data_IF_219515597339
#
_entry.id   IF_219515597339
#
_cell.length_a   1.000
_cell.length_b   1.000
_cell.length_c   1.000
_cell.angle_alpha   90.00
_cell.angle_beta   90.00
_cell.angle_gamma   90.00
#
_symmetry.space_group_name_H-M   'P 1'
#
loop_
_entity.id
_entity.type
_entity.pdbx_description
1 polymer ?
#
# COMPACT_ATOMS: atom_id res chain seq x y z
N UNK A 1 16.57 -7.00 -1.87
CA UNK A 1 15.31 -7.52 -2.34
C UNK A 1 14.14 -7.75 -3.14
N UNK A 2 13.86 -8.85 -3.96
CA UNK A 2 13.16 -9.36 -5.08
C UNK A 2 11.96 -9.94 -5.55
N UNK A 3 10.91 -9.82 -6.22
CA UNK A 3 10.19 -10.50 -6.45
C UNK A 3 9.88 -10.17 -8.10
N UNK A 4 9.33 -11.53 -8.68
CA UNK A 4 9.31 -11.98 -10.24
C UNK A 4 7.68 -11.24 -9.99
N UNK A 5 7.49 -10.72 -11.05
CA UNK A 5 5.68 -9.85 -11.25
C UNK A 5 4.98 -11.39 -11.93
N UNK A 6 5.10 -12.23 -12.42
CA UNK A 6 4.73 -13.26 -12.94
C UNK A 6 4.52 -14.72 -11.99
N UNK A 7 5.50 -14.81 -11.02
CA UNK A 7 5.39 -15.48 -10.21
C UNK A 7 4.26 -15.49 -8.99
N UNK A 8 3.97 -16.53 -8.32
CA UNK A 8 2.87 -16.21 -7.17
C UNK A 8 4.03 -16.72 -5.53
N UNK A 9 4.53 -15.88 -4.85
CA UNK A 9 3.10 -14.63 -4.40
C UNK A 9 3.79 -13.11 -5.24
N UNK A 10 4.30 -13.23 -5.78
CA UNK A 10 4.40 -11.65 -6.96
C UNK A 10 4.49 -10.13 -5.88
N UNK A 11 5.05 -10.76 -4.49
CA UNK A 11 5.44 -9.70 -3.38
C UNK A 11 6.08 -10.31 -3.05
N UNK A 12 6.58 -8.91 -1.65
CA UNK A 12 7.21 -9.03 -0.57
C UNK A 12 6.32 -8.38 0.63
N UNK A 13 6.79 -8.76 1.87
CA UNK A 13 6.29 -7.84 2.93
C UNK A 13 7.05 -7.50 4.33
N UNK A 14 6.70 -6.67 4.80
CA UNK A 14 7.75 -6.14 6.14
C UNK A 14 6.45 -6.15 7.41
N UNK A 15 6.95 -6.15 8.85
CA UNK A 15 6.42 -6.08 9.69
C UNK A 15 6.88 -5.36 11.27
N UNK A 16 5.69 -4.79 11.62
CA UNK A 16 6.23 -4.20 12.80
C UNK A 16 5.46 -4.60 13.95
N UNK A 17 5.97 -5.24 15.09
CA UNK A 17 5.07 -5.85 16.58
C UNK A 17 4.86 -4.45 17.28
N UNK A 18 4.13 -4.00 17.75
CA UNK A 18 4.10 -3.01 19.01
C UNK A 18 4.02 -4.00 20.53
N UNK A 19 4.97 -3.14 21.37
CA UNK A 19 5.19 -3.21 22.45
C UNK A 19 4.18 -2.77 23.64
N UNK A 20 3.60 -1.72 22.82
CA UNK A 20 2.72 -0.68 23.37
C UNK A 20 1.59 -0.34 22.97
N UNK A 21 0.53 0.05 22.83
CA UNK A 21 -0.69 0.95 22.54
C UNK A 21 -0.47 1.82 21.87
N UNK A 22 -0.28 1.87 20.25
CA UNK A 22 -0.04 3.15 19.52
C UNK A 22 -1.08 3.86 18.57
N UNK A 23 -0.97 4.78 18.17
CA UNK A 23 -2.20 5.05 17.56
C UNK A 23 -2.08 6.26 16.02
N UNK A 24 -2.46 5.89 15.10
CA UNK A 24 -1.99 6.62 13.88
C UNK A 24 -3.20 7.42 13.02
N UNK A 25 -2.38 8.62 13.01
CA UNK A 25 -3.70 9.01 12.47
C UNK A 25 -3.65 10.51 11.25
N UNK A 26 -3.91 10.29 9.91
CA UNK A 26 -3.22 11.07 9.10
C UNK A 26 -2.86 10.12 7.63
N UNK A 27 -1.89 10.56 7.17
CA UNK A 27 -1.63 9.96 5.81
C UNK A 27 -0.81 8.85 5.94
N UNK A 28 -0.47 7.48 6.18
CA UNK A 28 0.84 6.92 5.51
C UNK A 28 1.64 7.40 4.57
N UNK A 29 3.36 7.55 4.37
CA UNK A 29 3.76 7.74 2.84
C UNK A 29 4.71 6.70 2.98
N UNK A 30 4.86 5.32 2.10
CA UNK A 30 5.99 4.96 1.80
C UNK A 30 7.29 5.78 0.58
N UNK A 31 8.17 5.70 1.10
CA UNK A 31 9.28 5.85 0.18
C UNK A 31 10.12 4.51 -0.20
N UNK A 32 10.14 4.45 -1.34
CA UNK A 32 10.79 3.39 -2.32
C UNK A 32 12.00 3.07 -2.83
N UNK A 33 12.67 2.93 -2.89
CA UNK A 33 14.00 3.01 -4.11
C UNK A 33 13.59 1.45 -4.68
N UNK A 34 13.50 1.65 -6.23
CA UNK A 34 13.18 0.42 -6.94
C UNK A 34 13.68 1.05 -8.45
N UNK A 35 14.04 -0.52 -8.28
CA UNK A 35 14.41 -1.18 -10.13
C UNK A 35 14.03 -1.90 -10.86
N UNK A 36 13.79 -2.30 -12.02
CA UNK A 36 13.16 -3.31 -12.71
C UNK A 36 14.21 -3.91 -13.76
N UNK A 37 14.14 -5.26 -13.36
CA UNK A 37 15.08 -6.40 -14.63
C UNK A 37 13.97 -6.82 -15.77
N UNK A 38 14.42 -6.89 -16.43
CA UNK A 38 13.86 -7.41 -17.64
C UNK A 38 12.71 -6.71 -17.81
N UNK A 39 12.12 -5.30 -17.94
CA UNK A 39 11.23 -4.69 -18.13
C UNK A 39 11.51 -3.33 -18.23
N UNK A 40 10.64 -2.08 -18.28
CA UNK A 40 10.77 -1.09 -18.85
C UNK A 40 10.10 -0.45 -18.05
N UNK A 41 9.27 -0.50 -16.84
CA UNK A 41 8.03 0.01 -16.25
C UNK A 41 8.33 -0.49 -14.70
N UNK A 42 7.32 -0.37 -13.97
CA UNK A 42 6.40 -1.09 -12.77
C UNK A 42 5.36 -0.40 -12.56
N UNK A 43 4.03 -1.14 -12.08
CA UNK A 43 2.96 -0.68 -11.49
C UNK A 43 3.78 -1.01 -10.06
N UNK A 44 3.41 -0.49 -9.18
CA UNK A 44 4.18 -0.58 -7.01
C UNK A 44 2.66 -0.55 -6.17
N UNK A 45 1.67 -1.54 -6.23
CA UNK A 45 0.94 -1.95 -5.02
C UNK A 45 1.36 -2.19 -3.77
N UNK A 46 0.98 -0.63 -3.22
CA UNK A 46 1.29 -0.77 -1.51
C UNK A 46 -0.17 -1.28 -0.99
N UNK A 47 -0.17 -2.10 0.50
CA UNK A 47 -1.04 -2.51 1.41
C UNK A 47 -0.71 -2.54 2.81
N UNK A 48 -1.14 -1.83 3.39
CA UNK A 48 -1.09 -1.65 4.69
C UNK A 48 -2.26 -2.37 5.74
N UNK A 49 -1.64 -3.81 6.35
CA UNK A 49 -2.66 -4.57 7.30
C UNK A 49 -2.22 -4.43 8.81
N UNK A 50 -3.38 -4.47 9.00
CA UNK A 50 -3.77 -4.50 10.95
C UNK A 50 -3.59 -6.42 11.18
N UNK A 51 -2.41 -6.79 11.93
CA UNK A 51 -2.82 -8.12 12.24
C UNK A 51 -3.25 -7.99 13.89
N UNK A 52 -4.17 -9.20 14.39
CA UNK A 52 -4.02 -9.49 15.91
C UNK A 52 -2.57 -10.45 16.21
N UNK A 53 -2.96 -10.39 17.70
CA UNK A 53 -1.76 -10.92 18.58
C UNK A 53 -1.63 -12.11 18.41
N UNK A 54 -2.39 -13.38 17.60
CA UNK A 54 -2.22 -14.56 16.71
C UNK A 54 -1.65 -14.58 15.32
N UNK A 55 -1.88 -13.04 14.24
CA UNK A 55 -0.83 -13.38 13.02
C UNK A 55 -2.30 -13.18 12.09
N UNK A 56 -3.94 -13.13 12.75
CA UNK A 56 -4.78 -13.02 11.67
C UNK A 56 -4.84 -11.49 10.86
N UNK A 57 -5.10 -11.01 10.14
CA UNK A 57 -5.54 -10.40 9.31
C UNK A 57 -6.96 -9.81 9.97
N UNK A 58 -6.44 -8.48 10.34
CA UNK A 58 -8.07 -7.78 10.95
C UNK A 58 -8.54 -7.16 10.12
N UNK A 59 -9.21 -7.31 8.82
CA UNK A 59 -9.97 -6.68 7.53
C UNK A 59 -11.60 -6.31 7.70
N UNK A 60 -12.00 -6.42 8.86
CA UNK A 60 -13.68 -6.03 9.07
C UNK A 60 -13.79 -5.27 9.90
N UNK A 61 -14.10 -3.70 9.04
CA UNK A 61 -15.18 -2.83 10.32
C UNK A 61 -15.87 -2.65 9.19
N UNK A 62 -17.37 -2.89 10.36
CA UNK A 62 -18.61 -2.61 9.75
C UNK A 62 -18.44 -1.49 10.47
N UNK A 63 -19.24 -0.52 9.28
CA UNK A 63 -19.38 0.99 9.60
C UNK A 63 -21.23 1.04 10.01
N UNK A 64 -21.51 0.89 11.25
CA UNK A 64 -22.66 0.83 11.30
C UNK A 64 -23.38 2.07 11.03
N UNK A 65 -24.50 1.57 9.94
CA UNK A 65 -25.74 2.35 9.29
C UNK A 65 -26.51 2.76 10.52
N UNK A 66 -26.86 3.91 10.88
CA UNK A 66 -27.47 4.33 11.62
C UNK A 66 -28.84 2.92 12.27
N UNK A 67 -28.00 2.43 13.56
CA UNK A 67 -28.64 1.95 13.98
C UNK A 67 -29.19 0.26 13.62
N UNK A 68 -28.37 -0.03 12.44
CA UNK A 68 -28.31 -1.49 12.28
C UNK A 68 -27.33 -2.31 12.78
N UNK A 69 -27.63 -3.26 13.44
CA UNK A 69 -27.11 -4.38 13.76
C UNK A 69 -26.58 -5.05 13.43
N UNK A 70 -24.77 -5.55 13.61
CA UNK A 70 -24.10 -6.27 12.95
C UNK A 70 -24.78 -7.71 12.06
N UNK A 71 -25.14 -8.08 12.25
CA UNK A 71 -26.13 -9.59 12.18
C UNK A 71 -27.08 -9.15 10.84
N UNK A 72 -27.57 -7.64 10.38
CA UNK A 72 -28.21 -7.49 9.69
C UNK A 72 -27.68 -7.44 8.13
N UNK A 73 -26.01 -7.07 8.75
CA UNK A 73 -25.25 -7.04 7.17
C UNK A 73 -24.94 -8.16 6.45
N UNK A 74 -24.74 -8.86 7.33
CA UNK A 74 -24.39 -10.38 6.95
C UNK A 74 -25.62 -11.45 6.49
N UNK A 75 -26.68 -11.43 7.19
CA UNK A 75 -28.13 -11.95 6.88
C UNK A 75 -28.80 -11.47 5.27
N UNK A 76 -28.30 -10.17 4.70
CA UNK A 76 -28.79 -9.32 3.48
C UNK A 76 -28.07 -9.37 2.34
N UNK A 77 -26.67 -9.95 2.64
CA UNK A 77 -26.36 -9.97 1.57
C UNK A 77 -25.38 -8.82 1.04
N UNK A 78 -25.88 -7.58 1.90
CA UNK A 78 -25.15 -6.28 1.82
C UNK A 78 -23.79 -6.55 2.38
N UNK A 79 -22.95 -6.42 1.19
CA UNK A 79 -21.18 -6.45 1.83
C UNK A 79 -20.92 -5.26 2.63
N UNK A 80 -21.03 -5.27 3.74
CA UNK A 80 -20.60 -4.47 4.93
C UNK A 80 -19.14 -3.80 4.34
N UNK A 81 -18.75 -2.69 3.84
CA UNK A 81 -17.53 -1.79 3.57
C UNK A 81 -16.48 -2.71 4.59
N UNK A 82 -15.71 -3.71 3.84
CA UNK A 82 -14.87 -4.14 4.13
C UNK A 82 -13.40 -3.36 4.49
N UNK A 83 -12.59 -2.28 5.77
CA UNK A 83 -11.96 -1.83 5.47
C UNK A 83 -10.40 -2.89 5.10
N UNK A 84 -10.27 -3.41 4.30
CA UNK A 84 -9.01 -4.03 4.24
C UNK A 84 -7.75 -3.58 4.29
N UNK A 85 -7.40 -2.57 4.76
CA UNK A 85 -6.48 -1.41 5.46
C UNK A 85 -5.94 -0.01 4.52
N UNK A 86 -5.19 0.43 4.44
CA UNK A 86 -4.44 1.45 4.05
C UNK A 86 -4.26 0.94 2.55
N UNK A 87 -4.16 1.51 1.21
CA UNK A 87 -3.37 1.59 0.35
C UNK A 87 -3.17 2.72 -0.51
N UNK A 88 -2.05 2.22 -1.15
CA UNK A 88 -1.53 3.61 -2.59
C UNK A 88 -1.02 2.18 -3.47
N UNK A 89 -0.96 3.14 -4.74
CA UNK A 89 -0.58 2.53 -5.85
C UNK A 89 0.86 3.99 -6.78
N UNK A 90 1.78 3.55 -7.47
CA UNK A 90 2.18 4.19 -8.28
C UNK A 90 2.77 3.35 -9.49
N UNK A 91 2.56 3.79 -10.67
CA UNK A 91 3.48 3.68 -12.06
C UNK A 91 4.98 4.46 -11.94
N UNK A 92 5.69 3.68 -11.55
CA UNK A 92 7.43 3.97 -11.87
C UNK A 92 7.02 5.41 -13.09
N UNK A 93 7.23 5.22 -14.15
CA UNK A 93 6.91 5.96 -15.33
C UNK A 93 6.09 7.53 -14.96
N UNK A 94 5.30 7.09 -13.86
CA UNK A 94 4.37 8.51 -13.76
C UNK A 94 5.08 9.01 -12.22
N UNK A 95 6.15 8.67 -11.62
CA UNK A 95 6.87 9.23 -10.64
C UNK A 95 6.69 10.72 -9.99
N UNK A 96 6.94 11.83 -11.24
CA UNK A 96 7.05 12.50 -11.37
C UNK A 96 6.72 13.78 -10.83
N UNK A 97 7.07 14.51 -9.34
CA UNK A 97 6.26 14.86 -8.39
C UNK A 97 6.13 16.31 -9.02
N UNK A 98 4.83 17.16 -8.79
CA UNK A 98 4.85 18.47 -8.73
C UNK A 98 4.96 18.77 -7.48
N UNK A 99 6.01 19.68 -7.57
CA UNK A 99 6.96 20.35 -6.33
C UNK A 99 5.83 21.38 -5.84
N UNK A 100 5.12 22.48 -6.78
CA UNK A 100 3.70 23.66 -6.13
C UNK A 100 3.25 22.68 -5.37
N UNK A 101 2.91 21.53 -5.53
CA UNK A 101 1.23 21.27 -4.89
C UNK A 101 2.03 19.95 -4.15
N UNK A 102 2.66 19.40 -3.83
CA UNK A 102 3.53 18.63 -3.03
C UNK A 102 3.84 18.94 -1.98
N UNK A 103 4.04 18.33 -0.69
CA UNK A 103 3.84 18.55 0.58
C UNK A 103 4.46 17.77 0.91
N UNK A 104 5.03 17.77 2.57
CA UNK A 104 6.24 16.95 2.98
C UNK A 104 5.41 15.70 3.33
N UNK A 105 3.87 15.59 3.73
CA UNK A 105 3.08 14.78 3.50
C UNK A 105 2.68 13.76 2.39
N UNK A 106 1.96 14.53 1.61
CA UNK A 106 1.05 13.99 0.65
C UNK A 106 2.30 14.52 -0.67
N UNK A 107 2.40 13.68 -1.46
CA UNK A 107 3.09 14.10 -2.96
C UNK A 107 1.88 14.31 -3.83
N UNK A 108 2.63 15.24 -4.75
CA UNK A 108 1.31 15.30 -5.63
C UNK A 108 1.78 15.05 -7.14
N UNK A 109 1.67 14.17 -8.05
CA UNK A 109 2.05 13.65 -9.48
C UNK A 109 1.90 14.56 -10.31
N UNK A 110 2.59 15.07 -10.72
CA UNK A 110 2.40 16.15 -12.76
C UNK A 110 1.59 15.49 -13.51
N UNK A 111 1.82 14.22 -13.80
CA UNK A 111 0.78 13.09 -14.79
C UNK A 111 1.56 13.94 -16.19
N UNK A 112 2.52 15.03 -16.51
CA UNK A 112 2.80 15.51 -17.74
C UNK A 112 3.40 14.85 -18.63
N UNK A 113 4.34 13.86 -17.87
CA UNK A 113 5.24 12.98 -18.98
C UNK A 113 5.23 11.99 -18.13
N UNK A 114 5.62 10.70 -18.94
CA UNK A 114 5.60 8.91 -18.94
C UNK A 114 7.43 9.36 -19.15
N UNK A 115 8.20 8.70 -17.67
CA UNK A 115 9.71 8.23 -17.97
C UNK A 115 10.07 7.06 -17.98
N UNK A 116 9.78 6.19 -18.63
CA UNK A 116 10.15 4.91 -18.92
C UNK A 116 11.58 4.99 -18.26
N UNK A 117 11.80 3.74 -17.17
CA UNK A 117 13.01 3.11 -16.54
C UNK A 117 14.06 2.30 -17.83
N UNK A 118 15.38 3.31 -17.60
CA UNK A 118 16.82 2.58 -18.75
C UNK A 118 16.38 0.77 -17.59
N UNK A 119 17.57 0.02 -18.41
CA UNK A 119 17.89 -0.68 -17.63
C UNK A 119 19.12 -0.93 -16.53
N UNK A 120 18.64 -1.24 -15.22
CA UNK A 120 19.61 -1.24 -13.96
C UNK A 120 19.16 -0.06 -13.67
N UNK A 121 18.12 1.07 -13.71
CA UNK A 121 17.95 2.31 -13.14
C UNK A 121 17.40 2.37 -11.86
N UNK A 122 17.95 2.89 -11.26
CA UNK A 122 17.17 2.44 -9.45
C UNK A 122 16.30 4.15 -9.43
N UNK A 123 15.11 3.75 -8.78
CA UNK A 123 14.30 5.11 -9.07
C UNK A 123 13.82 5.41 -7.64
N UNK A 124 12.90 6.14 -7.54
CA UNK A 124 12.53 6.79 -6.04
C UNK A 124 11.17 6.97 -6.32
N UNK A 125 10.73 6.13 -5.67
CA UNK A 125 8.61 6.14 -5.25
C UNK A 125 8.65 6.84 -4.17
N UNK A 126 7.75 7.85 -4.42
CA UNK A 126 7.23 8.07 -2.71
C UNK A 126 5.81 7.90 -2.79
N UNK A 127 4.89 6.94 -2.20
CA UNK A 127 3.77 7.18 -2.62
C UNK A 127 2.94 6.65 -1.08
N UNK A 128 2.21 7.95 -1.37
CA UNK A 128 0.95 7.93 -0.45
C UNK A 128 -0.17 6.88 -0.29
N UNK A 129 -0.59 6.54 0.81
CA UNK A 129 -1.78 5.70 1.12
C UNK A 129 -2.48 6.34 1.19
N UNK A 130 -3.85 5.37 1.50
CA UNK A 130 -5.04 6.31 1.65
C UNK A 130 -4.91 6.64 3.86
N UNK A 131 -5.62 7.43 3.70
CA UNK A 131 -5.71 8.46 5.26
C UNK A 131 -6.15 7.13 6.20
N UNK A 132 -5.38 6.77 7.42
CA UNK A 132 -5.63 5.88 8.16
C UNK A 132 -6.08 7.04 9.57
N UNK A 133 -6.93 5.69 10.86
CA UNK A 133 -7.29 6.21 11.78
C UNK A 133 -7.30 4.67 12.58
N UNK A 134 -6.27 4.69 12.96
CA UNK A 134 -5.72 2.86 13.40
C UNK A 134 -4.98 3.21 15.14
N UNK A 135 -5.24 2.37 16.06
CA UNK A 135 -5.05 1.65 16.77
C UNK A 135 -4.71 0.60 16.83
N UNK A 136 -3.11 0.31 16.96
CA UNK A 136 -3.05 -1.09 17.86
C UNK A 136 -2.53 -0.76 18.83
N UNK A 137 -2.65 -2.65 19.66
CA UNK A 137 -2.79 -2.85 21.06
C UNK A 137 -0.95 -3.64 21.42
N UNK A 138 -0.80 -3.77 22.09
CA UNK A 138 0.18 -4.38 22.53
C UNK A 138 0.18 -5.55 21.92
N UNK A 139 1.09 -6.29 21.39
CA UNK A 139 1.77 -7.20 20.49
C UNK A 139 0.79 -7.73 18.94
N UNK A 140 -0.05 -6.59 18.81
CA UNK A 140 -0.85 -6.63 17.44
C UNK A 140 0.68 -5.67 16.73
N UNK A 141 0.45 -6.70 15.39
CA UNK A 141 1.20 -5.72 14.30
C UNK A 141 0.81 -5.11 12.95
N UNK A 142 1.26 -4.19 12.51
CA UNK A 142 1.46 -3.52 10.90
C UNK A 142 1.95 -4.68 9.98
N UNK A 143 0.99 -4.78 9.48
CA UNK A 143 2.28 -5.61 7.86
C UNK A 143 2.02 -4.28 6.88
N UNK A 144 2.57 -4.74 5.71
CA UNK A 144 2.83 -3.56 4.60
C UNK A 144 3.31 -4.55 3.89
N UNK A 145 2.82 -4.58 2.63
CA UNK A 145 2.74 -5.59 1.56
C UNK A 145 2.65 -4.99 -0.01
N UNK A 146 4.07 -5.21 -0.64
CA UNK A 146 4.55 -4.22 -1.64
C UNK A 146 4.24 -5.58 -2.68
N UNK A 147 3.75 -5.31 -4.12
CA UNK A 147 3.10 -6.21 -4.89
C UNK A 147 2.78 -5.75 -6.15
N UNK A 148 3.00 -6.47 -6.87
CA UNK A 148 2.94 -6.25 -8.54
C UNK A 148 1.61 -5.91 -9.02
N UNK A 149 0.57 -7.18 -8.02
CA UNK A 149 -1.00 -7.18 -8.52
C UNK A 149 -1.67 -6.26 -7.55
N UNK A 150 -2.72 -5.86 -7.70
CA UNK A 150 -3.84 -5.05 -7.09
C UNK A 150 -4.45 -5.93 -6.08
N UNK A 151 -4.03 -6.22 -4.71
CA UNK A 151 -4.23 -7.48 -3.64
C UNK A 151 -5.73 -7.00 -3.28
N UNK A 152 -5.95 -5.74 -3.30
CA UNK A 152 -7.31 -5.96 -3.05
C UNK A 152 -8.64 -5.80 -3.83
N UNK A 153 -8.36 -6.21 -5.59
CA UNK A 153 -9.39 -6.17 -6.03
C UNK A 153 -10.09 -5.04 -6.16
N UNK A 154 -11.22 -5.66 -7.32
CA UNK A 154 -11.95 -4.47 -7.09
C UNK A 154 -12.69 -4.34 -5.87
N UNK A 155 -12.95 -3.20 -5.10
CA UNK A 155 -13.57 -3.15 -4.08
C UNK A 155 -14.83 -2.41 -3.88
N UNK A 156 -15.69 -2.00 -5.17
CA UNK A 156 -17.13 -2.60 -5.66
C UNK A 156 -17.34 -3.34 -6.60
N UNK A 157 -18.49 -4.16 -6.13
CA UNK A 157 -19.19 -5.04 -7.18
C UNK A 157 -19.26 -4.99 -8.59
N UNK A 158 -18.98 -5.03 -9.50
CA UNK A 158 -19.26 -4.84 -10.96
C UNK A 158 -17.86 -4.27 -11.45
N UNK A 159 -16.77 -3.48 -11.24
CA UNK A 159 -16.15 -2.51 -11.44
C UNK A 159 -14.84 -3.37 -11.46
N UNK A 160 -14.10 -3.07 -13.27
CA UNK A 160 -13.07 -3.71 -13.02
C UNK A 160 -11.68 -3.62 -11.92
N UNK A 161 -10.98 -4.43 -11.95
CA UNK A 161 -9.70 -4.42 -11.10
C UNK A 161 -8.76 -3.60 -12.23
N UNK A 162 -7.70 -3.07 -11.51
CA UNK A 162 -6.63 -2.66 -12.42
C UNK A 162 -6.19 -3.32 -12.89
N UNK A 163 -5.47 -3.30 -14.22
CA UNK A 163 -5.05 -4.38 -14.80
C UNK A 163 -3.58 -3.61 -14.77
N UNK A 164 -2.20 -4.10 -14.37
CA UNK A 164 -1.08 -3.42 -14.14
C UNK A 164 -0.41 -3.91 -15.54
N UNK A 165 0.89 -3.20 -15.66
CA UNK A 165 1.11 -3.38 -16.79
C UNK A 165 2.81 -3.55 -16.40
N UNK A 166 2.50 -4.73 -16.00
CA UNK A 166 4.29 -5.06 -15.39
C UNK A 166 4.48 -6.40 -16.07
N UNK A 167 6.29 -6.32 -15.79
CA UNK A 167 6.80 -7.67 -16.55
C UNK A 167 8.20 -7.35 -15.52
N UNK A 168 8.88 -8.26 -16.11
CA UNK A 168 10.06 -8.90 -15.26
C UNK A 168 9.84 -8.77 -13.76
N UNK A 169 11.28 -8.28 -12.92
CA UNK A 169 11.57 -8.76 -11.61
C UNK A 169 11.82 -7.22 -11.16
N UNK A 170 10.58 -6.93 -9.97
CA UNK A 170 10.75 -6.08 -9.24
C UNK A 170 11.81 -6.01 -8.30
N UNK A 171 12.60 -5.43 -8.04
CA UNK A 171 14.12 -5.11 -7.09
C UNK A 171 13.86 -4.18 -6.12
N UNK A 172 13.42 -4.03 -4.76
CA UNK A 172 13.56 -3.18 -3.75
C UNK A 172 15.29 -3.23 -2.99
N UNK A 173 15.25 -1.98 -3.05
CA UNK A 173 16.72 -1.15 -2.27
C UNK A 173 16.55 -0.69 -1.08
N UNK A 174 16.71 -1.71 -0.13
CA UNK A 174 16.94 -1.38 1.22
C UNK A 174 17.95 -1.02 2.44
N UNK A 175 19.14 -0.38 2.07
CA UNK A 175 19.72 -0.29 2.38
C UNK A 175 20.95 1.10 1.60
N UNK A 176 22.10 1.41 2.35
CA UNK A 176 23.26 2.84 1.94
C UNK A 176 22.27 3.96 1.75
N UNK A 177 22.53 4.53 0.90
CA UNK A 177 21.55 5.70 -0.15
C UNK A 177 20.31 5.16 -0.30
N UNK A 178 20.11 4.34 -0.78
CA UNK A 178 18.92 3.61 -1.14
C UNK A 178 18.03 3.07 -0.14
N UNK A 179 17.92 3.69 1.19
CA UNK A 179 17.06 3.10 2.35
C UNK A 179 15.50 3.66 1.87
N UNK A 180 15.45 2.39 2.03
CA UNK A 180 13.23 2.42 1.34
C UNK A 180 12.31 2.71 3.02
N UNK A 181 11.27 3.35 2.97
CA UNK A 181 11.08 3.38 4.11
C UNK A 181 9.83 3.98 4.33
N UNK A 182 8.69 3.17 5.59
CA UNK A 182 7.67 3.70 5.92
C UNK A 182 7.45 5.21 6.81
N UNK A 183 6.64 5.99 5.93
CA UNK A 183 6.72 7.03 7.39
C UNK A 183 5.00 6.61 7.96
N UNK A 184 5.07 7.10 9.34
CA UNK A 184 3.60 7.09 9.67
C UNK A 184 3.39 7.91 10.24
N UNK A 185 1.39 8.63 10.60
CA UNK A 185 1.36 9.57 11.32
C UNK A 185 1.25 8.97 12.73
N UNK A 186 2.07 9.68 13.46
CA UNK A 186 1.54 9.24 14.74
C UNK A 186 0.73 9.97 15.55
N UNK A 187 0.02 9.85 16.44
CA UNK A 187 -0.58 10.55 17.32
C UNK A 187 -0.19 10.21 18.63
N UNK A 188 0.35 11.76 19.26
CA UNK A 188 0.79 12.01 20.92
C UNK A 188 0.26 12.14 21.07
#
# INVERSE_FOLDING_TARGET
LRYDTQSLPGKISFQKTFDKKTTFVGYPKLKLYMEVENYNDMDVFVWLQKLDKFGNVLSEFVVPNHGAVLQDFTQNGASALRYKGAWGRLRASMRHLDVEHSTDEIPAYSFDRVEKLSEKQIVELDIVLSPIGLSYDKDETLRIVISSKDELGSVMPGTPGCTPDNGGIHILHTGGITTSYLQLPLLN
#
